data_IF_379340164451
#
_entry.id   IF_379340164451
#
_cell.length_a   1.000
_cell.length_b   1.000
_cell.length_c   1.000
_cell.angle_alpha   90.00
_cell.angle_beta   90.00
_cell.angle_gamma   90.00
#
_symmetry.space_group_name_H-M   'P 1'
#
loop_
_entity.id
_entity.type
_entity.pdbx_description
1 polymer ?
#
# COMPACT_ATOMS: atom_id res chain seq x y z
N UNK A 1 -6.42 -2.67 11.33
CA UNK A 1 -7.30 -3.19 10.24
C UNK A 1 -8.19 -2.12 10.20
N UNK A 2 -8.78 -1.74 11.31
CA UNK A 2 -9.94 -0.50 11.49
C UNK A 2 -9.73 0.57 10.36
N UNK A 3 -8.75 1.13 9.98
CA UNK A 3 -8.42 2.00 8.88
C UNK A 3 -8.73 1.90 7.95
N UNK A 4 -8.26 0.03 7.52
CA UNK A 4 -8.54 -0.46 6.48
C UNK A 4 -9.91 -0.20 5.72
N UNK A 5 -10.88 -0.68 6.62
CA UNK A 5 -11.78 -0.78 6.86
C UNK A 5 -13.10 0.59 6.24
N UNK A 6 -12.21 1.27 6.94
CA UNK A 6 -13.07 2.91 6.85
C UNK A 6 -12.75 3.56 5.11
N UNK A 7 -11.25 3.26 5.06
CA UNK A 7 -10.75 3.63 3.92
C UNK A 7 -12.21 2.44 2.79
N UNK A 8 -11.95 2.14 2.46
CA UNK A 8 -12.39 0.97 1.70
C UNK A 8 -13.98 1.13 2.18
N UNK A 9 -14.51 0.87 3.33
CA UNK A 9 -16.69 1.57 3.05
C UNK A 9 -16.47 3.38 2.41
N UNK A 10 -15.49 3.96 2.43
CA UNK A 10 -15.39 5.25 1.36
C UNK A 10 -15.04 5.20 0.16
N UNK A 11 -14.92 3.78 -0.39
CA UNK A 11 -14.80 4.18 -1.61
C UNK A 11 -13.36 3.80 -1.92
N UNK A 12 -12.02 4.36 -1.21
CA UNK A 12 -10.84 4.29 -1.39
C UNK A 12 -9.96 3.43 -2.02
N UNK A 13 -9.66 3.44 -3.21
CA UNK A 13 -8.92 2.26 -3.69
C UNK A 13 -7.54 2.03 -3.05
N UNK A 14 -7.58 1.10 -2.32
CA UNK A 14 -6.77 0.35 -1.33
C UNK A 14 -5.34 -1.18 -2.54
N UNK A 15 -4.45 -0.89 -2.13
CA UNK A 15 -3.13 -1.85 -2.95
C UNK A 15 -1.95 -2.32 -1.94
N UNK A 16 -1.87 -3.01 -2.25
CA UNK A 16 -0.65 -3.78 -0.86
C UNK A 16 0.34 -4.26 -1.46
N UNK A 17 1.55 -3.62 -1.19
CA UNK A 17 2.57 -3.75 -1.66
C UNK A 17 3.85 -3.74 -0.42
N UNK A 18 4.12 -4.90 -0.51
CA UNK A 18 5.38 -5.43 0.73
C UNK A 18 6.75 -6.00 -0.18
N UNK A 19 7.66 -5.87 0.49
CA UNK A 19 8.75 -6.66 0.22
C UNK A 19 8.96 -8.05 1.28
N UNK A 20 8.90 -9.24 0.32
CA UNK A 20 8.09 -10.64 1.05
C UNK A 20 8.89 -11.68 0.26
N UNK A 21 8.54 -12.88 0.15
CA UNK A 21 8.88 -13.96 -0.53
C UNK A 21 8.02 -14.06 -1.29
N UNK A 22 8.47 -14.32 -2.84
CA UNK A 22 7.30 -14.62 -3.69
C UNK A 22 6.07 -15.52 -3.23
N UNK A 23 6.26 -16.78 -2.70
CA UNK A 23 5.03 -17.90 -2.02
C UNK A 23 4.39 -16.90 -1.83
N UNK A 24 4.27 -15.69 -0.84
CA UNK A 24 3.04 -14.97 -0.27
C UNK A 24 2.05 -14.45 -1.30
N UNK A 25 2.69 -14.20 -2.61
CA UNK A 25 1.77 -13.56 -3.41
C UNK A 25 -0.09 -14.64 -3.25
N UNK A 26 0.74 -15.83 -3.65
CA UNK A 26 -0.63 -17.07 -3.87
C UNK A 26 -1.48 -16.99 -2.84
N UNK A 27 -0.48 -17.09 -1.76
CA UNK A 27 -1.49 -17.02 -0.14
C UNK A 27 -2.14 -15.48 0.40
N UNK A 28 -2.24 -14.46 -0.29
CA UNK A 28 -2.96 -13.15 -0.44
C UNK A 28 -3.79 -13.05 -1.01
N UNK A 29 -3.99 -13.70 -2.45
CA UNK A 29 -4.94 -13.91 -3.54
C UNK A 29 -6.19 -14.76 -2.92
N UNK A 30 -5.72 -16.10 -2.17
CA UNK A 30 -6.75 -17.15 -1.49
C UNK A 30 -6.95 -17.24 -0.07
N UNK A 31 -6.21 -18.00 0.34
CA UNK A 31 -6.07 -18.94 1.96
C UNK A 31 -6.06 -17.78 3.14
N UNK A 32 -5.74 -16.50 2.90
CA UNK A 32 -5.25 -15.11 3.50
C UNK A 32 -6.82 -14.73 3.72
N UNK A 33 -7.60 -15.00 2.90
CA UNK A 33 -8.94 -14.49 3.26
C UNK A 33 -9.91 -14.53 4.06
N UNK A 34 -9.80 -16.12 4.37
CA UNK A 34 -10.47 -16.50 5.62
C UNK A 34 -10.07 -16.49 7.10
N UNK A 35 -8.76 -16.02 7.00
CA UNK A 35 -7.71 -16.00 8.16
C UNK A 35 -8.01 -14.22 8.89
N UNK A 36 -7.87 -13.32 7.62
CA UNK A 36 -7.95 -12.10 7.29
C UNK A 36 -8.42 -11.67 6.67
N UNK A 37 -10.04 -11.57 7.09
CA UNK A 37 -11.01 -10.90 5.97
C UNK A 37 -10.71 -9.32 5.42
N UNK A 38 -9.84 -8.50 6.11
CA UNK A 38 -9.58 -7.13 5.54
C UNK A 38 -8.65 -7.05 4.68
N UNK A 39 -7.87 -8.59 4.43
CA UNK A 39 -7.13 -8.43 3.25
C UNK A 39 -8.17 -8.57 1.82
N UNK A 40 -9.15 -8.59 1.87
CA UNK A 40 -10.12 -9.10 0.44
C UNK A 40 -10.27 -7.65 0.40
N UNK A 41 -10.17 -6.26 0.76
CA UNK A 41 -10.64 -4.86 0.92
C UNK A 41 -9.56 -4.67 -0.07
N UNK A 42 -8.29 -4.60 -0.60
CA UNK A 42 -7.18 -4.67 -1.24
C UNK A 42 -7.62 -4.93 -2.74
N UNK A 43 -7.54 -3.90 -3.74
CA UNK A 43 -7.95 -4.75 -5.71
C UNK A 43 -7.16 -5.35 -5.99
N UNK A 44 -5.46 -5.34 -5.17
CA UNK A 44 -4.36 -6.28 -5.76
C UNK A 44 -3.39 -6.03 -5.17
N UNK A 45 -2.34 -6.83 -4.96
CA UNK A 45 -1.24 -7.12 -4.43
C UNK A 45 0.18 -7.04 -5.13
N UNK A 46 0.69 -6.66 -4.52
CA UNK A 46 2.29 -6.86 -5.08
C UNK A 46 3.32 -6.84 -4.18
N UNK A 47 3.96 -8.42 -4.14
CA UNK A 47 4.94 -8.89 -4.02
C UNK A 47 5.97 -8.83 -4.22
N UNK A 48 7.14 -8.44 -3.80
CA UNK A 48 8.31 -8.11 -4.35
C UNK A 48 9.20 -9.18 -4.80
N UNK A 49 9.35 -10.61 -4.03
CA UNK A 49 10.00 -11.64 -4.58
C UNK A 49 9.20 -12.55 -5.17
N UNK A 50 7.44 -12.14 -5.97
CA UNK A 50 6.85 -12.55 -7.18
C UNK A 50 7.02 -11.85 -8.36
N UNK A 51 7.16 -10.37 -8.06
CA UNK A 51 7.72 -10.01 -9.17
C UNK A 51 9.51 -9.22 -9.47
N UNK A 52 9.88 -9.97 -8.63
CA UNK A 52 11.43 -10.02 -8.76
C UNK A 52 11.88 -8.36 -8.61
N UNK A 53 11.21 -7.33 -8.19
CA UNK A 53 11.94 -6.08 -8.25
C UNK A 53 11.39 -5.58 -6.05
N UNK A 54 12.24 -4.54 -5.78
CA UNK A 54 11.84 -4.20 -4.40
C UNK A 54 11.74 -2.66 -4.16
N UNK A 55 11.18 -1.90 -2.93
CA UNK A 55 11.61 -1.39 -2.16
C UNK A 55 12.64 -1.13 -1.86
N UNK A 56 13.63 -0.03 -1.77
CA UNK A 56 13.07 1.22 -2.18
C UNK A 56 13.04 1.60 -4.28
N UNK A 57 13.58 0.35 -4.78
CA UNK A 57 13.99 0.92 -6.07
C UNK A 57 12.09 1.76 -6.63
N UNK A 58 12.56 2.79 -7.78
CA UNK A 58 11.90 3.24 -8.10
C UNK A 58 10.54 2.54 -8.87
N UNK A 59 11.40 1.86 -9.28
CA UNK A 59 10.67 0.62 -10.40
C UNK A 59 9.26 0.06 -9.68
N UNK A 60 9.41 -0.48 -8.21
CA UNK A 60 8.31 -1.22 -8.02
C UNK A 60 7.32 -0.39 -7.68
N UNK A 61 7.09 1.07 -6.87
CA UNK A 61 6.30 1.65 -6.81
C UNK A 61 5.52 2.25 -8.38
N UNK A 62 6.38 2.42 -9.24
CA UNK A 62 5.95 2.84 -11.19
C UNK A 62 5.09 1.69 -11.29
N UNK A 63 5.61 0.13 -10.99
CA UNK A 63 4.91 -1.23 -11.06
C UNK A 63 3.30 -1.59 -10.79
N UNK A 64 3.23 -0.76 -9.66
CA UNK A 64 2.19 -0.36 -8.85
C UNK A 64 0.92 0.55 -9.65
N UNK A 65 1.32 1.53 -9.34
CA UNK A 65 0.92 2.54 -10.46
C UNK A 65 -0.04 2.46 -11.81
N UNK A 66 1.06 1.68 -12.20
CA UNK A 66 1.20 0.70 -13.80
C UNK A 66 -0.29 -0.01 -13.42
N UNK A 67 -0.26 -0.87 -12.44
CA UNK A 67 -1.04 -1.93 -12.27
C UNK A 67 -2.22 -1.45 -12.24
N UNK A 68 -2.45 -0.70 -10.88
CA UNK A 68 -3.82 0.31 -10.81
C UNK A 68 -4.03 1.10 -11.35
N UNK A 69 -3.28 1.58 -12.57
CA UNK A 69 -3.87 2.99 -13.43
C UNK A 69 -3.99 4.41 -12.67
N UNK A 70 -3.18 4.66 -11.96
CA UNK A 70 -3.29 5.85 -11.16
C UNK A 70 -1.86 6.26 -11.15
N UNK A 71 -1.76 7.60 -11.30
CA UNK A 71 -0.80 8.76 -10.78
C UNK A 71 -0.06 8.89 -10.28
N UNK A 72 1.27 8.90 -9.81
CA UNK A 72 1.95 8.66 -8.69
C UNK A 72 1.07 9.60 -7.64
N UNK A 73 1.57 10.87 -7.86
CA UNK A 73 0.73 12.33 -7.05
C UNK A 73 -0.68 11.87 -6.96
N UNK A 74 -1.23 11.09 -7.38
CA UNK A 74 -2.85 11.04 -6.69
C UNK A 74 -2.67 9.76 -5.70
N UNK A 75 -1.67 9.13 -5.40
CA UNK A 75 -1.64 7.95 -3.97
C UNK A 75 -0.69 8.15 -2.68
N UNK A 76 -1.04 7.44 -2.13
CA UNK A 76 -0.82 7.84 -0.66
C UNK A 76 0.10 6.69 -0.33
N UNK A 77 0.98 6.53 -0.18
CA UNK A 77 1.93 5.60 0.17
C UNK A 77 2.64 5.45 2.16
N UNK A 78 2.06 4.06 2.46
CA UNK A 78 2.16 4.11 3.82
C UNK A 78 3.09 2.76 4.37
N UNK A 79 4.51 3.06 4.59
CA UNK A 79 5.15 1.92 5.14
C UNK A 79 6.08 2.47 6.51
N UNK A 80 6.37 1.68 7.27
CA UNK A 80 7.16 1.53 8.29
C UNK A 80 8.91 1.80 8.27
N UNK A 81 9.54 1.44 7.27
CA UNK A 81 10.48 1.66 6.65
C UNK A 81 11.06 3.37 6.05
N UNK A 82 11.17 4.01 6.87
CA UNK A 82 11.50 5.36 5.70
C UNK A 82 12.17 5.75 4.61
N UNK A 83 13.02 4.66 4.31
CA UNK A 83 13.68 4.58 3.44
C UNK A 83 12.60 4.39 1.92
N UNK A 84 11.68 3.37 2.73
CA UNK A 84 11.01 3.11 1.32
C UNK A 84 9.61 4.14 1.17
N UNK A 85 9.66 4.63 2.54
CA UNK A 85 8.60 5.96 1.78
C UNK A 85 9.26 7.24 1.00
N UNK A 86 10.59 6.98 1.34
CA UNK A 86 11.17 8.16 0.71
C UNK A 86 11.84 7.99 -0.63
N UNK A 87 11.52 6.55 -1.03
CA UNK A 87 11.73 5.93 -2.40
C UNK A 87 10.22 6.43 -3.26
N UNK A 88 8.95 6.33 -2.41
CA UNK A 88 7.72 6.22 -2.75
C UNK A 88 7.57 7.95 -3.45
N UNK A 89 8.18 8.86 -2.13
CA UNK A 89 8.30 10.07 -2.78
C UNK A 89 9.06 10.56 -4.26
N UNK A 90 10.20 10.33 -3.89
CA UNK A 90 11.19 10.22 -5.26
C UNK A 90 10.16 10.55 -6.46
N UNK A 91 9.63 9.70 -6.70
CA UNK A 91 8.41 9.16 -7.99
C UNK A 91 7.52 9.72 -7.85
N UNK A 92 7.11 11.06 -6.76
CA UNK A 92 6.24 12.00 -6.82
C UNK A 92 4.80 11.51 -5.91
N UNK A 93 4.91 10.10 -5.32
CA UNK A 93 3.96 10.02 -4.26
C UNK A 93 3.83 10.69 -3.35
N UNK A 94 2.89 10.74 -2.46
CA UNK A 94 2.72 11.24 -0.81
C UNK A 94 3.17 10.10 0.03
N UNK A 95 4.45 9.98 0.34
CA UNK A 95 4.78 9.25 1.62
C UNK A 95 4.55 9.48 3.02
N UNK A 96 3.69 8.44 3.51
CA UNK A 96 3.78 8.75 5.18
C UNK A 96 4.46 7.45 5.90
N UNK A 97 5.45 8.36 6.97
CA UNK A 97 6.12 7.05 7.40
C UNK A 97 5.14 6.79 9.05
N UNK A 98 4.75 5.58 8.97
CA UNK A 98 4.07 4.65 9.75
C UNK A 98 4.79 4.13 11.16
N UNK A 99 4.82 5.51 11.91
CA UNK A 99 4.99 5.18 13.42
C UNK A 99 4.19 4.72 14.52
N UNK A 100 2.82 5.08 14.27
CA UNK A 100 1.65 4.80 14.85
C UNK A 100 0.43 5.30 14.06
N UNK A 101 -0.79 4.36 14.49
CA UNK A 101 -2.18 4.64 13.87
C UNK A 101 -2.48 6.39 14.12
N UNK A 102 -2.38 6.89 15.18
CA UNK A 102 -3.08 8.16 15.40
C UNK A 102 -2.39 9.07 14.34
N UNK A 103 -1.23 9.09 14.45
CA UNK A 103 -0.30 9.89 13.48
C UNK A 103 -0.45 9.46 11.53
N UNK A 104 -0.48 8.95 11.98
CA UNK A 104 -0.79 8.11 10.19
C UNK A 104 -2.41 8.36 10.04
N UNK A 105 -3.05 8.67 10.89
CA UNK A 105 -4.76 8.66 10.86
C UNK A 105 -4.66 10.35 10.34
N UNK A 106 -4.08 11.00 11.44
CA UNK A 106 -4.02 12.96 11.24
C UNK A 106 -3.05 13.31 9.80
N UNK A 107 -2.64 12.67 9.18
CA UNK A 107 -2.13 12.72 7.97
C UNK A 107 -2.76 12.62 6.64
N UNK A 108 -3.32 11.15 7.12
CA UNK A 108 -4.39 11.18 5.96
C UNK A 108 -5.53 12.00 5.79
N UNK A 109 -6.04 12.38 7.00
CA UNK A 109 -7.56 13.28 7.61
C UNK A 109 -6.53 14.66 6.60
N UNK A 110 -5.43 15.53 6.83
CA UNK A 110 -5.36 16.18 6.83
C UNK A 110 -4.72 16.38 4.87
N UNK A 111 -4.87 15.24 4.58
CA UNK A 111 -4.97 14.90 2.99
C UNK A 111 -6.57 14.86 2.52
N UNK A 112 -7.70 15.06 3.20
CA UNK A 112 -8.69 14.66 2.97
C UNK A 112 -9.22 13.42 2.56
N UNK A 113 -8.85 12.53 3.20
CA UNK A 113 -9.04 11.16 3.21
C UNK A 113 -9.74 10.63 3.90
N UNK A 114 -10.98 10.01 4.18
CA UNK A 114 -11.94 9.54 5.15
C UNK A 114 -11.00 8.49 6.42
N UNK A 115 -9.87 8.74 6.80
CA UNK A 115 -9.34 8.28 7.74
C UNK A 115 -9.61 8.55 9.53
#
# INVERSE_FOLDING_TARGET
VDLVERLHAAGTPLYLLSNAPGFLDAWLRGPSHARHPFIGRFRDFIVSGHVKCWKPDAAIYKLVCKTGGFAPDTAVFIDDVQANVDGARAIGMHGIHHRDAPTTIAELRAMGLPA
#
